data_IF_534989237815
#
_entry.id   IF_534989237815
#
_cell.length_a   1.000
_cell.length_b   1.000
_cell.length_c   1.000
_cell.angle_alpha   90.00
_cell.angle_beta   90.00
_cell.angle_gamma   90.00
#
_symmetry.space_group_name_H-M   'P 1'
#
loop_
_entity.id
_entity.type
_entity.pdbx_description
1 polymer ?
#
# COMPACT_ATOMS: atom_id res chain seq x y z
N UNK A 1 -10.77 -18.84 -8.15
CA UNK A 1 -9.34 -18.63 -7.80
C UNK A 1 -9.14 -16.90 -8.50
N UNK A 2 -7.72 -16.37 -7.46
CA UNK A 2 -7.43 -14.87 -7.24
C UNK A 2 -6.14 -14.50 -7.83
N UNK A 3 -5.78 -14.31 -8.93
CA UNK A 3 -4.67 -13.75 -9.43
C UNK A 3 -4.03 -12.60 -8.76
N UNK A 4 -3.21 -12.66 -8.21
CA UNK A 4 -2.38 -11.20 -7.59
C UNK A 4 -1.74 -10.91 -9.04
N UNK A 5 -1.38 -9.85 -9.41
CA UNK A 5 -0.69 -9.00 -10.43
C UNK A 5 -1.17 -9.83 -12.27
N UNK A 6 -2.34 -10.47 -12.08
CA UNK A 6 -2.70 -11.21 -13.27
C UNK A 6 -3.03 -10.41 -14.55
N UNK A 7 -3.10 -9.26 -14.63
CA UNK A 7 -3.82 -8.66 -15.40
C UNK A 7 -2.44 -8.49 -17.16
N UNK A 8 -1.45 -8.66 -17.20
CA UNK A 8 -0.56 -8.96 -18.10
C UNK A 8 -0.52 -10.23 -18.45
N UNK A 9 -1.32 -11.33 -17.75
CA UNK A 9 -0.88 -12.99 -18.00
C UNK A 9 -2.37 -13.04 -19.10
N UNK A 10 -2.02 -13.06 -19.87
CA UNK A 10 -2.88 -12.84 -21.19
C UNK A 10 -3.56 -14.37 -21.42
N UNK A 11 -2.46 -15.33 -21.26
CA UNK A 11 -3.24 -16.50 -21.28
C UNK A 11 -3.71 -17.28 -20.27
N UNK A 12 -4.09 -16.32 -19.16
CA UNK A 12 -5.22 -16.60 -18.16
C UNK A 12 -6.61 -16.33 -18.53
N UNK A 13 -7.28 -17.58 -18.48
CA UNK A 13 -8.07 -17.29 -18.47
C UNK A 13 -9.35 -16.42 -17.39
N UNK A 14 -9.88 -15.48 -17.60
CA UNK A 14 -10.84 -14.97 -16.33
C UNK A 14 -11.77 -14.43 -16.28
N UNK A 15 -12.74 -14.33 -15.33
CA UNK A 15 -13.94 -14.35 -15.30
C UNK A 15 -14.33 -12.96 -15.35
N UNK A 16 -13.43 -11.99 -14.63
CA UNK A 16 -13.51 -10.68 -13.99
C UNK A 16 -11.72 -10.13 -14.33
N UNK A 17 -11.72 -8.98 -14.34
CA UNK A 17 -10.42 -8.24 -14.72
C UNK A 17 -10.16 -7.08 -13.06
N UNK A 18 -10.08 -6.50 -12.28
CA UNK A 18 -9.79 -5.11 -11.67
C UNK A 18 -8.36 -4.55 -11.66
N UNK A 19 -8.54 -3.70 -12.31
CA UNK A 19 -7.52 -3.04 -12.45
C UNK A 19 -6.92 -1.88 -11.28
N UNK A 20 -6.00 -2.21 -10.14
CA UNK A 20 -5.23 -1.67 -9.53
C UNK A 20 -4.55 0.10 -9.47
N UNK A 21 -5.03 0.87 -9.41
CA UNK A 21 -4.34 2.06 -9.50
C UNK A 21 -3.71 3.08 -8.66
N UNK A 22 -2.41 3.74 -8.26
CA UNK A 22 -2.36 4.58 -7.58
C UNK A 22 -2.03 6.39 -8.04
N UNK A 23 -1.74 7.21 -7.19
CA UNK A 23 -2.22 8.48 -7.11
C UNK A 23 -1.63 9.09 -8.37
N UNK A 24 -0.63 7.91 -9.17
CA UNK A 24 0.24 8.43 -10.68
C UNK A 24 -0.36 8.07 -11.39
N UNK A 25 -1.63 7.17 -11.47
CA UNK A 25 -2.44 6.86 -12.63
C UNK A 25 -1.45 6.38 -13.64
N UNK A 26 -1.35 6.81 -14.89
CA UNK A 26 -0.92 7.03 -15.83
C UNK A 26 0.61 7.47 -16.13
N UNK A 27 1.51 7.93 -14.83
CA UNK A 27 2.27 8.69 -15.26
C UNK A 27 2.70 9.50 -16.50
N UNK A 28 3.67 9.11 -17.27
CA UNK A 28 4.23 10.22 -18.30
C UNK A 28 3.28 9.76 -19.80
N UNK A 29 2.19 8.68 -19.59
CA UNK A 29 1.33 8.27 -20.71
C UNK A 29 2.07 7.24 -21.65
N UNK A 30 3.98 7.07 -21.42
CA UNK A 30 4.48 6.22 -22.38
C UNK A 30 4.44 5.04 -21.69
N UNK A 31 4.51 3.86 -22.98
CA UNK A 31 4.92 2.28 -22.26
C UNK A 31 6.39 2.23 -22.50
N UNK A 32 6.88 1.31 -21.55
CA UNK A 32 8.13 1.04 -21.16
C UNK A 32 8.95 0.80 -22.38
N UNK A 33 9.93 0.99 -22.97
CA UNK A 33 10.75 1.71 -22.05
C UNK A 33 11.01 3.18 -21.50
N UNK A 34 9.70 3.83 -22.57
CA UNK A 34 9.88 5.55 -22.58
C UNK A 34 8.96 5.77 -21.48
N UNK A 35 8.25 5.40 -20.68
CA UNK A 35 7.57 5.38 -19.10
C UNK A 35 7.07 4.50 -18.63
N UNK A 36 6.44 4.71 -17.92
CA UNK A 36 6.09 3.53 -16.38
C UNK A 36 4.95 2.50 -17.05
N UNK A 37 4.27 2.71 -18.20
CA UNK A 37 3.00 1.98 -18.58
C UNK A 37 3.40 0.31 -19.08
N UNK A 38 2.99 -0.71 -18.74
CA UNK A 38 3.03 -1.86 -19.44
C UNK A 38 2.16 -2.10 -20.54
N UNK A 39 1.28 -1.41 -20.61
CA UNK A 39 -0.16 -1.72 -21.35
C UNK A 39 -0.67 -0.43 -21.22
N UNK A 40 -1.40 0.30 -22.16
CA UNK A 40 -2.04 1.28 -22.84
C UNK A 40 -3.17 1.80 -21.82
N UNK A 41 -3.39 3.09 -21.42
CA UNK A 41 -4.37 3.18 -20.42
C UNK A 41 -5.66 2.87 -21.19
N UNK A 42 -6.12 2.87 -22.29
CA UNK A 42 -7.06 2.21 -22.93
C UNK A 42 -7.92 0.92 -22.88
N UNK A 43 -6.91 -0.04 -22.12
CA UNK A 43 -7.02 -1.47 -21.71
C UNK A 43 -8.34 -1.89 -21.32
N UNK A 44 -8.87 -2.93 -22.22
CA UNK A 44 -10.10 -3.40 -21.43
C UNK A 44 -10.09 -3.75 -19.84
N UNK A 45 -10.85 -3.65 -18.87
CA UNK A 45 -10.92 -4.21 -17.80
C UNK A 45 -12.76 -3.85 -17.08
N UNK A 46 -13.23 -4.69 -16.29
CA UNK A 46 -14.43 -4.68 -15.51
C UNK A 46 -14.30 -3.99 -14.48
N UNK A 47 -13.31 -3.22 -13.32
CA UNK A 47 -13.57 -2.30 -12.93
C UNK A 47 -12.05 -1.85 -12.05
N UNK A 48 -11.98 -0.27 -12.31
CA UNK A 48 -10.69 0.55 -12.06
C UNK A 48 -10.95 0.19 -9.84
N UNK A 49 -9.75 0.05 -9.42
CA UNK A 49 -9.69 0.35 -7.66
C UNK A 49 -8.85 1.57 -7.43
N UNK A 50 -9.03 2.59 -6.56
CA UNK A 50 -7.40 3.47 -6.33
C UNK A 50 -8.16 4.27 -5.64
N UNK A 51 -7.38 5.44 -5.29
CA UNK A 51 -7.74 6.68 -5.02
C UNK A 51 -8.68 7.46 -5.37
N UNK A 52 -9.49 8.38 -4.63
CA UNK A 52 -10.29 9.78 -5.74
C UNK A 52 -9.14 10.31 -6.76
N UNK A 53 -8.59 10.78 -6.53
CA UNK A 53 -7.72 11.51 -7.25
C UNK A 53 -7.39 10.96 -8.63
N UNK A 54 -7.12 9.69 -8.58
CA UNK A 54 -6.86 9.07 -9.95
C UNK A 54 -7.95 8.59 -10.52
N UNK A 55 -9.00 7.97 -9.79
CA UNK A 55 -10.17 7.68 -10.41
C UNK A 55 -11.12 9.03 -10.84
N UNK A 56 -10.75 9.97 -10.50
CA UNK A 56 -11.28 11.01 -11.31
C UNK A 56 -10.69 11.36 -12.48
N UNK A 57 -9.19 11.42 -12.37
CA UNK A 57 -8.95 11.35 -14.06
C UNK A 57 -8.88 10.46 -15.20
N UNK A 58 -9.89 9.74 -14.79
CA UNK A 58 -10.54 8.47 -15.66
C UNK A 58 -11.80 9.13 -16.43
N UNK A 59 -11.85 8.62 -17.68
CA UNK A 59 -12.58 9.11 -18.95
C UNK A 59 -13.67 8.13 -19.53
N UNK A 60 -12.91 6.45 -19.30
CA UNK A 60 -14.37 5.55 -19.34
C UNK A 60 -15.13 5.40 -18.78
N UNK A 61 -16.65 4.58 -18.97
CA UNK A 61 -17.21 4.39 -18.25
C UNK A 61 -17.25 2.82 -17.53
N UNK A 62 -16.47 2.47 -17.50
CA UNK A 62 -15.65 1.38 -16.78
C UNK A 62 -16.11 1.67 -15.15
N UNK A 63 -16.83 0.91 -14.19
CA UNK A 63 -17.02 0.72 -12.63
C UNK A 63 -15.49 1.30 -11.71
N UNK A 64 -15.66 2.13 -11.08
CA UNK A 64 -14.79 2.47 -9.91
C UNK A 64 -15.00 2.64 -8.59
N UNK A 65 -14.32 2.24 -7.63
CA UNK A 65 -14.55 2.07 -6.49
C UNK A 65 -13.04 2.49 -5.89
N UNK A 66 -13.59 3.78 -4.94
CA UNK A 66 -12.51 4.12 -4.19
C UNK A 66 -12.37 3.30 -3.48
N UNK A 67 -10.87 3.52 -2.96
CA UNK A 67 -9.96 2.35 -1.76
C UNK A 67 -9.16 3.51 -1.36
N UNK A 68 -9.25 3.77 0.14
CA UNK A 68 -8.07 4.60 0.82
C UNK A 68 -7.13 3.96 1.47
N UNK A 69 -6.35 4.51 1.66
CA UNK A 69 -4.90 3.71 2.49
C UNK A 69 -4.63 3.98 3.65
N UNK A 70 -5.76 3.65 5.35
CA UNK A 70 -5.06 4.06 6.32
C UNK A 70 -3.91 3.35 6.98
N UNK A 71 -3.00 3.96 7.85
CA UNK A 71 -2.84 3.42 9.11
C UNK A 71 -3.31 2.58 10.00
N UNK A 72 -3.17 0.73 9.35
CA UNK A 72 -3.71 0.00 11.05
C UNK A 72 -3.28 -0.09 12.12
N UNK A 73 -2.89 -1.09 12.97
CA UNK A 73 -2.46 -1.44 14.02
C UNK A 73 -1.02 -1.18 13.67
N UNK A 74 -0.51 -0.54 15.10
CA UNK A 74 1.64 -0.23 14.90
C UNK A 74 1.80 -1.34 15.90
N UNK A 75 2.25 -2.58 15.14
CA UNK A 75 3.11 -3.70 16.24
C UNK A 75 4.58 -3.34 16.31
N UNK A 76 5.03 -3.54 17.81
CA UNK A 76 6.49 -3.46 18.41
C UNK A 76 7.40 -4.85 17.40
N UNK A 77 8.58 -5.00 16.62
CA UNK A 77 8.89 -5.52 15.90
C UNK A 77 9.34 -7.17 17.15
N UNK A 78 9.60 -6.78 17.74
CA UNK A 78 10.14 -7.74 18.79
C UNK A 78 9.71 -7.87 20.02
N UNK A 79 8.76 -7.74 20.30
CA UNK A 79 7.99 -8.13 21.85
C UNK A 79 6.47 -8.28 21.68
N UNK A 80 6.15 -8.29 20.72
CA UNK A 80 5.00 -8.73 20.08
C UNK A 80 3.72 -7.39 20.74
N UNK A 81 4.15 -6.77 20.98
CA UNK A 81 3.18 -5.23 21.51
C UNK A 81 2.83 -4.62 20.24
N UNK A 82 0.92 -4.23 20.77
CA UNK A 82 0.45 -3.84 19.35
C UNK A 82 -0.32 -2.83 20.05
N UNK A 83 -0.21 -1.76 19.10
CA UNK A 83 -0.99 -0.20 19.90
C UNK A 83 -1.84 0.35 18.64
N UNK A 84 -2.78 0.52 18.56
CA UNK A 84 -3.58 1.68 18.29
C UNK A 84 -2.94 2.50 17.66
N UNK A 85 -3.72 3.04 16.03
CA UNK A 85 -2.59 4.79 16.18
C UNK A 85 -2.56 5.56 16.82
N UNK A 86 -3.83 5.73 17.13
CA UNK A 86 -3.77 6.96 18.71
C UNK A 86 -3.22 6.54 19.69
N UNK A 87 -3.20 5.03 20.16
CA UNK A 87 -2.60 4.75 21.42
C UNK A 87 -0.80 5.53 21.37
N UNK A 88 -0.40 4.68 19.96
CA UNK A 88 0.94 5.13 19.69
C UNK A 88 1.03 6.52 19.57
N UNK A 89 0.33 7.77 19.43
CA UNK A 89 0.54 9.00 18.99
C UNK A 89 0.68 9.58 20.39
N UNK A 90 -0.27 8.93 21.36
CA UNK A 90 -0.33 9.17 22.60
C UNK A 90 1.02 9.16 23.35
N UNK A 91 1.53 7.93 23.00
CA UNK A 91 2.46 7.24 24.01
C UNK A 91 4.11 8.06 23.71
N UNK A 92 3.83 8.56 22.35
CA UNK A 92 5.24 9.14 21.95
C UNK A 92 5.06 10.71 21.37
N UNK A 93 3.78 11.33 21.61
CA UNK A 93 3.37 12.53 21.75
C UNK A 93 4.67 13.16 22.32
N UNK A 94 4.68 14.44 21.37
CA UNK A 94 6.39 15.36 20.93
C UNK A 94 8.08 14.29 21.09
N UNK A 95 7.75 13.44 21.13
CA UNK A 95 8.87 12.74 20.52
C UNK A 95 9.13 12.62 18.92
N UNK A 96 10.37 12.85 18.43
CA UNK A 96 10.91 12.86 17.10
C UNK A 96 10.49 11.12 17.01
N UNK A 97 9.93 10.77 15.63
CA UNK A 97 9.70 9.44 15.18
C UNK A 97 10.02 9.22 13.74
N UNK A 98 10.60 8.27 13.75
CA UNK A 98 11.52 8.34 12.52
C UNK A 98 10.18 7.03 11.85
N UNK A 99 10.68 7.48 10.32
CA UNK A 99 9.73 6.57 8.84
C UNK A 99 11.02 5.86 8.26
N UNK A 100 11.04 4.37 7.86
CA UNK A 100 11.75 4.33 6.78
C UNK A 100 10.76 3.24 5.97
N UNK A 101 10.97 3.43 4.36
CA UNK A 101 10.17 2.71 3.82
C UNK A 101 10.53 2.13 2.38
N UNK A 102 11.56 0.94 2.16
CA UNK A 102 11.70 0.08 0.94
C UNK A 102 11.08 -0.37 -0.13
N UNK A 103 9.56 0.41 -0.10
CA UNK A 103 8.90 0.33 -1.18
C UNK A 103 8.31 1.23 -2.30
N UNK A 104 7.57 0.51 -3.55
CA UNK A 104 7.66 1.14 -5.40
C UNK A 104 7.60 3.05 -4.09
N UNK A 105 6.94 3.58 -3.61
CA UNK A 105 6.13 4.52 -3.15
C UNK A 105 6.10 4.77 -1.51
N UNK A 106 7.56 5.61 -1.14
CA UNK A 106 7.71 5.69 0.52
C UNK A 106 6.89 6.71 0.75
N UNK A 107 7.28 7.92 0.07
CA UNK A 107 5.88 8.95 0.20
C UNK A 107 4.68 8.71 0.61
N UNK A 108 4.23 7.57 -0.22
CA UNK A 108 2.56 7.43 0.03
C UNK A 108 2.53 7.22 1.39
N UNK A 109 3.44 5.91 2.14
CA UNK A 109 3.27 5.92 3.52
C UNK A 109 3.77 6.92 4.58
N UNK A 110 4.93 7.43 4.14
CA UNK A 110 5.17 8.52 5.01
C UNK A 110 3.85 9.87 4.95
N UNK A 111 2.84 10.18 3.83
CA UNK A 111 1.75 10.73 4.36
C UNK A 111 0.69 10.40 4.83
N UNK A 112 0.65 8.97 4.43
CA UNK A 112 -0.55 7.79 5.40
C UNK A 112 -0.21 8.02 6.70
N UNK A 113 1.17 7.93 7.20
CA UNK A 113 1.44 8.08 9.01
C UNK A 113 1.09 9.83 9.29
N UNK A 114 1.25 9.81 8.71
CA UNK A 114 1.02 11.79 9.00
C UNK A 114 -0.86 12.44 9.17
N UNK A 115 -1.28 11.79 8.08
CA UNK A 115 -3.27 11.70 8.60
C UNK A 115 -3.57 12.02 9.51
N UNK A 116 -3.27 10.66 10.70
CA UNK A 116 -3.52 10.88 11.59
C UNK A 116 -2.83 11.74 13.06
N UNK A 117 -2.03 12.76 12.34
CA UNK A 117 -1.07 13.37 12.97
C UNK A 117 0.11 13.27 13.76
N UNK A 118 0.40 11.93 13.72
CA UNK A 118 1.94 11.32 13.75
C UNK A 118 3.13 12.42 12.95
N UNK A 119 4.14 13.17 13.69
CA UNK A 119 4.88 13.65 13.27
C UNK A 119 6.18 13.26 12.85
N UNK A 120 6.24 12.39 11.71
CA UNK A 120 7.20 11.35 11.34
C UNK A 120 8.64 12.05 10.25
N UNK A 121 9.54 11.69 10.35
CA UNK A 121 10.58 12.03 9.62
C UNK A 121 11.12 10.46 8.64
N UNK A 122 10.91 11.31 7.70
CA UNK A 122 11.04 10.18 6.34
C UNK A 122 12.04 9.64 5.65
N UNK A 123 12.80 8.20 6.13
CA UNK A 123 13.93 8.02 4.98
C UNK A 123 13.52 6.97 3.86
N UNK A 124 13.42 7.26 2.69
CA UNK A 124 13.32 6.32 1.49
C UNK A 124 14.59 5.45 1.21
N UNK A 125 14.52 4.21 1.36
CA UNK A 125 15.07 3.25 0.73
C UNK A 125 14.96 2.07 -0.18
N UNK A 126 16.29 2.06 -0.95
CA UNK A 126 15.56 0.62 -2.28
C UNK A 126 14.75 0.02 -2.14
N UNK A 127 13.85 -0.43 -2.91
CA UNK A 127 12.98 -1.49 -3.15
C UNK A 127 13.63 -2.57 -3.33
N UNK A 128 13.01 -4.31 -2.77
CA UNK A 128 14.00 -5.62 -3.16
C UNK A 128 14.97 -5.32 -2.76
N UNK A 129 15.95 -4.64 -1.78
CA UNK A 129 17.32 -5.13 -0.93
C UNK A 129 16.99 -4.98 0.38
N UNK A 130 18.05 -5.82 0.99
CA UNK A 130 17.82 -6.08 2.23
C UNK A 130 17.97 -4.43 3.43
N UNK A 131 17.63 -4.08 3.85
CA UNK A 131 16.94 -3.30 5.13
C UNK A 131 18.49 -2.50 5.15
N UNK A 132 18.72 -1.46 5.06
CA UNK A 132 20.35 -0.66 5.13
C UNK A 132 20.01 -0.28 6.78
N UNK A 133 21.10 -1.22 7.96
CA UNK A 133 21.19 -0.60 9.19
C UNK A 133 21.48 0.94 9.29
N UNK A 134 22.03 1.55 8.50
CA UNK A 134 22.79 2.92 8.52
C UNK A 134 21.65 3.47 8.16
N UNK A 135 20.60 3.45 7.59
CA UNK A 135 19.17 4.06 7.68
C UNK A 135 18.63 4.37 8.99
N UNK A 136 19.23 4.19 9.80
CA UNK A 136 18.72 3.76 11.01
C UNK A 136 19.24 5.29 11.99
N UNK A 137 20.44 6.04 11.04
CA UNK A 137 21.80 6.86 11.46
C UNK A 137 20.82 7.99 11.20
N UNK A 138 20.19 8.40 10.27
CA UNK A 138 19.21 9.45 10.35
C UNK A 138 18.21 9.71 11.39
N UNK A 139 17.52 8.94 12.70
CA UNK A 139 17.38 9.23 13.50
C UNK A 139 17.63 9.16 15.02
N UNK A 140 17.40 9.89 16.12
CA UNK A 140 18.03 9.91 17.25
C UNK A 140 18.17 8.65 17.44
N UNK A 141 18.98 8.49 18.73
CA UNK A 141 19.42 7.05 19.79
C UNK A 141 18.27 6.47 20.28
N UNK A 142 17.60 5.70 20.40
CA UNK A 142 16.23 5.13 20.63
C UNK A 142 15.30 5.86 20.49
N UNK A 143 15.38 7.05 19.05
CA UNK A 143 13.62 6.99 18.23
C UNK A 143 12.82 5.99 17.95
N UNK A 144 11.69 5.75 18.32
CA UNK A 144 10.75 5.22 17.65
C UNK A 144 10.69 4.84 15.89
N UNK A 145 10.94 3.33 15.20
CA UNK A 145 11.03 3.96 13.88
C UNK A 145 10.43 3.25 13.13
N UNK A 146 8.82 3.79 12.52
CA UNK A 146 7.78 3.11 11.79
C UNK A 146 8.14 2.52 10.40
N UNK A 147 7.85 1.64 10.49
CA UNK A 147 8.43 0.55 8.87
C UNK A 147 6.93 0.06 8.28
N UNK A 148 7.25 -0.90 7.07
CA UNK A 148 6.45 -1.27 6.35
C UNK A 148 6.36 -2.70 6.82
N UNK A 149 5.02 -3.31 6.85
CA UNK A 149 4.93 -5.17 6.89
C UNK A 149 6.25 -5.64 6.19
N UNK A 150 6.34 -5.42 4.82
CA UNK A 150 7.21 -5.92 3.58
C UNK A 150 8.78 -5.44 4.50
N UNK A 151 9.28 -4.32 4.67
CA UNK A 151 10.44 -3.88 5.11
C UNK A 151 10.74 -4.42 6.63
N UNK A 152 9.87 -4.71 7.59
CA UNK A 152 10.06 -5.69 8.67
C UNK A 152 10.35 -7.64 8.48
N UNK A 153 9.82 -8.12 7.16
CA UNK A 153 10.44 -9.21 6.70
C UNK A 153 11.90 -9.43 6.17
N UNK A 154 12.73 -8.15 5.78
CA UNK A 154 13.65 -7.66 5.06
C UNK A 154 14.63 -6.86 6.64
N UNK A 155 14.23 -7.07 7.73
CA UNK A 155 15.22 -6.47 8.62
C UNK A 155 15.77 -7.44 9.74
N UNK A 156 15.33 -9.12 9.68
CA UNK A 156 15.52 -10.12 9.98
C UNK A 156 17.20 -10.14 10.52
N UNK A 157 18.00 -9.61 9.77
CA UNK A 157 19.61 -9.50 9.31
C UNK A 157 20.20 -8.92 10.62
N UNK A 158 19.36 -7.52 10.90
CA UNK A 158 19.51 -6.47 11.77
C UNK A 158 19.79 -6.66 13.39
N UNK A 159 21.25 -6.20 14.27
CA UNK A 159 21.53 -6.35 15.78
C UNK A 159 19.84 -6.07 16.48
N UNK A 160 19.98 -7.16 17.29
CA UNK A 160 18.56 -6.70 18.30
C UNK A 160 18.47 -5.54 18.92
N UNK A 161 19.49 -5.09 19.34
CA UNK A 161 19.38 -3.44 19.69
C UNK A 161 18.85 -2.04 18.58
N UNK A 162 19.20 -2.63 17.18
CA UNK A 162 18.16 -2.01 16.08
C UNK A 162 17.08 -2.45 16.14
N UNK A 163 16.54 -3.32 15.64
CA UNK A 163 15.47 -4.03 15.65
C UNK A 163 14.28 -3.80 16.94
N UNK A 164 15.16 -3.29 18.49
CA UNK A 164 14.51 -2.82 19.12
C UNK A 164 13.56 -1.77 19.13
N UNK A 165 14.10 -0.55 17.83
CA UNK A 165 14.14 0.53 17.70
C UNK A 165 12.21 0.69 16.47
N UNK A 166 12.14 -0.53 15.78
CA UNK A 166 11.29 -0.53 14.79
C UNK A 166 9.69 -1.10 15.30
N UNK A 167 8.87 -0.42 14.74
CA UNK A 167 7.50 -0.73 14.85
C UNK A 167 6.72 -0.81 13.30
N UNK A 168 6.31 -1.95 13.12
CA UNK A 168 5.56 -2.38 11.78
C UNK A 168 4.34 -1.98 11.89
N UNK A 169 3.94 -0.78 10.56
CA UNK A 169 2.56 -0.38 10.60
C UNK A 169 2.11 -1.52 9.80
N UNK A 170 0.65 -1.95 10.41
CA UNK A 170 -0.36 -2.76 9.30
C UNK A 170 -0.84 -1.35 8.15
N UNK A 171 -1.54 -2.45 7.41
CA UNK A 171 -1.81 -1.31 6.04
C UNK A 171 -3.15 -1.73 6.37
N UNK A 172 -4.08 -0.94 6.41
CA UNK A 172 -5.70 -0.54 6.21
C UNK A 172 -6.35 -0.27 5.15
N UNK A 173 -7.18 -0.84 4.48
CA UNK A 173 -8.14 -0.70 3.08
C UNK A 173 -9.51 -0.50 3.99
N UNK A 174 -9.86 0.77 3.87
CA UNK A 174 -11.12 1.47 3.83
C UNK A 174 -11.73 1.31 2.39
N UNK A 175 -12.67 0.15 2.04
CA UNK A 175 -13.13 -0.36 1.13
C UNK A 175 -14.75 0.12 0.64
N UNK A 176 -14.94 0.70 -0.18
CA UNK A 176 -16.40 0.88 -0.40
C UNK A 176 -17.46 0.21 -0.19
N UNK A 177 -18.61 0.25 0.09
CA UNK A 177 -19.68 -0.98 0.44
C UNK A 177 -20.42 -1.59 -0.41
N UNK A 178 -20.57 -0.96 -1.79
CA UNK A 178 -21.13 -0.94 -2.85
C UNK A 178 -19.63 -2.53 -3.24
N UNK A 179 -18.04 -2.50 -3.47
CA UNK A 179 -17.52 -3.06 -3.97
C UNK A 179 -18.06 -4.66 -4.10
N UNK A 180 -17.75 -4.81 -2.82
CA UNK A 180 -18.04 -6.59 -2.39
C UNK A 180 -19.19 -7.24 -3.32
N UNK A 181 -20.27 -6.66 -3.29
CA UNK A 181 -22.15 -6.20 -3.49
C UNK A 181 -21.47 -6.47 -5.53
N UNK A 182 -21.10 -5.90 -5.53
CA UNK A 182 -20.63 -6.08 -7.23
C UNK A 182 -19.97 -6.69 -7.71
N UNK A 183 -18.70 -7.12 -6.73
CA UNK A 183 -17.38 -8.35 -7.48
C UNK A 183 -18.51 -9.54 -7.15
N UNK A 184 -19.42 -10.16 -6.03
CA UNK A 184 -20.27 -10.99 -6.25
C UNK A 184 -21.33 -10.84 -6.90
N UNK A 185 -21.88 -9.96 -7.55
CA UNK A 185 -22.96 -10.23 -8.93
C UNK A 185 -22.05 -10.63 -10.24
N UNK A 186 -21.37 -9.89 -10.23
CA UNK A 186 -20.12 -10.21 -11.91
C UNK A 186 -20.00 -11.34 -11.53
N UNK A 187 -19.43 -11.82 -10.63
CA UNK A 187 -18.70 -13.28 -10.72
C UNK A 187 -19.85 -14.54 -10.73
N UNK A 188 -21.13 -13.87 -10.07
CA UNK A 188 -22.34 -14.90 -10.77
C UNK A 188 -22.74 -14.82 -11.62
N UNK A 189 -23.12 -14.02 -12.74
CA UNK A 189 -22.86 -13.59 -13.87
C UNK A 189 -22.31 -14.29 -14.53
N UNK A 190 -20.57 -14.39 -14.60
CA UNK A 190 -20.13 -15.33 -15.09
C UNK A 190 -19.91 -16.70 -14.87
N UNK A 191 -20.35 -17.06 -13.75
CA UNK A 191 -20.76 -18.34 -13.81
C UNK A 191 -22.08 -19.05 -13.90
N UNK A 192 -22.73 -17.93 -14.76
CA UNK A 192 -24.11 -18.40 -15.82
C UNK A 192 -25.30 -18.63 -14.65
N UNK A 193 -25.13 -18.37 -13.35
CA UNK A 193 -25.69 -18.19 -12.80
C UNK A 193 -27.06 -16.57 -12.31
N UNK A 194 -28.19 -17.11 -12.71
CA UNK A 194 -29.41 -15.71 -13.46
C UNK A 194 -29.33 -15.44 -12.12
N UNK A 195 -28.88 -13.63 -11.78
CA UNK A 195 -29.39 -13.14 -10.71
C UNK A 195 -30.94 -12.59 -10.95
N UNK A 196 -31.69 -13.45 -10.07
CA UNK A 196 -33.13 -12.77 -10.26
C UNK A 196 -33.14 -11.78 -8.99
#
# INVERSE_FOLDING_TARGET
MLSDDGLQHLALARDLELAVVDQRLWGNGWLLPAGPLRETSGRRRDATVGPPVALRQLTDNAPRFVVQRAPGDIAHLTNGERLSVDAFRQRFAGQPLGAIAGIGHPGQFFAMLRTPGLSVQGVAVADHRSFPADALDAFPPGAPVLITEKDAIKSTHLPPALRERLWVVGLRLDLPAELLPWLTHQLEIARGRSTA
#
